data_IF_540863547878
#
_entry.id   IF_540863547878
#
_cell.length_a   1.000
_cell.length_b   1.000
_cell.length_c   1.000
_cell.angle_alpha   90.00
_cell.angle_beta   90.00
_cell.angle_gamma   90.00
#
_symmetry.space_group_name_H-M   'P 1'
#
loop_
_entity.id
_entity.type
_entity.pdbx_description
1 polymer ?
#
# COMPACT_ATOMS: atom_id res chain seq x y z
N UNK A 1 44.79 29.24 -4.56
CA UNK A 1 44.83 27.35 -3.94
C UNK A 1 43.88 27.56 -3.14
N UNK A 2 43.72 28.46 -2.13
CA UNK A 2 42.77 28.17 -0.60
C UNK A 2 40.94 28.39 -1.35
N UNK A 3 40.57 29.25 -2.50
CA UNK A 3 39.34 29.59 -2.41
C UNK A 3 38.69 28.46 -3.60
N UNK A 4 39.87 27.67 -4.19
CA UNK A 4 38.65 26.51 -4.64
C UNK A 4 38.55 25.06 -4.10
N UNK A 5 39.24 25.20 -2.67
CA UNK A 5 39.33 23.65 -1.73
C UNK A 5 37.97 24.05 -1.06
N UNK A 6 37.99 25.45 -0.67
CA UNK A 6 36.86 25.52 -0.28
C UNK A 6 35.33 25.27 -0.41
N UNK A 7 35.39 25.93 -2.50
CA UNK A 7 34.87 25.88 -3.34
C UNK A 7 33.96 24.16 -3.80
N UNK A 8 35.30 23.29 -3.04
CA UNK A 8 35.14 21.71 -3.53
C UNK A 8 34.36 20.98 -2.19
N UNK A 9 34.87 21.67 -1.20
CA UNK A 9 34.05 21.20 0.19
C UNK A 9 32.73 21.77 0.74
N UNK A 10 32.17 23.15 0.07
CA UNK A 10 31.08 22.97 0.02
C UNK A 10 30.12 22.81 -1.36
N UNK A 11 30.58 22.32 -2.07
CA UNK A 11 29.96 21.41 -3.22
C UNK A 11 29.99 19.89 -2.56
N UNK A 12 30.70 19.38 -1.87
CA UNK A 12 30.69 17.74 -1.14
C UNK A 12 29.67 17.86 -0.29
N UNK A 13 29.49 19.09 0.62
CA UNK A 13 28.67 18.96 1.85
C UNK A 13 26.52 18.84 1.01
N UNK A 14 26.79 20.13 -0.10
CA UNK A 14 25.28 19.51 -0.93
C UNK A 14 25.18 18.41 -1.29
N UNK A 15 25.90 17.60 -1.83
CA UNK A 15 25.49 16.03 -2.37
C UNK A 15 24.62 14.99 -1.32
N UNK A 16 24.97 15.59 0.14
CA UNK A 16 24.53 14.53 1.33
C UNK A 16 23.34 14.87 1.70
N UNK A 17 22.55 15.72 1.14
CA UNK A 17 20.93 15.64 1.57
C UNK A 17 20.33 14.88 1.19
N UNK A 18 20.20 13.54 2.21
CA UNK A 18 19.60 12.22 2.13
C UNK A 18 17.61 12.92 2.80
N UNK A 19 17.36 12.61 2.30
CA UNK A 19 15.96 13.16 2.94
C UNK A 19 14.91 11.68 3.58
N UNK A 20 15.42 11.78 4.60
CA UNK A 20 14.72 10.82 5.02
C UNK A 20 13.61 10.47 5.41
N UNK A 21 12.72 10.45 4.31
CA UNK A 21 10.89 10.36 4.37
C UNK A 21 10.94 9.20 4.34
N UNK A 22 10.72 8.06 5.79
CA UNK A 22 9.94 7.08 6.32
C UNK A 22 8.40 7.06 5.92
N UNK A 23 7.74 6.68 4.94
CA UNK A 23 6.30 7.06 4.65
C UNK A 23 5.70 6.31 5.78
N UNK A 24 4.20 7.18 6.38
CA UNK A 24 3.30 6.04 7.21
C UNK A 24 2.85 5.10 6.15
N UNK A 25 2.29 4.14 6.64
CA UNK A 25 1.69 3.04 5.84
C UNK A 25 0.52 2.82 6.74
N UNK A 26 -0.93 3.26 6.59
CA UNK A 26 -2.24 2.62 6.94
C UNK A 26 -2.60 1.40 5.84
N UNK A 27 -3.17 0.94 6.57
CA UNK A 27 -3.68 -0.48 5.79
C UNK A 27 -4.98 -0.67 6.72
N UNK A 28 -6.08 -0.38 5.13
CA UNK A 28 -7.59 -0.58 5.61
C UNK A 28 -8.03 -1.98 5.18
N UNK A 29 -8.17 -2.96 6.31
CA UNK A 29 -8.45 -3.97 5.85
C UNK A 29 -10.21 -4.52 6.23
N UNK A 30 -10.66 -4.34 4.98
CA UNK A 30 -12.18 -4.31 5.31
C UNK A 30 -12.79 -6.28 5.49
N UNK A 31 -13.96 -6.28 6.31
CA UNK A 31 -14.26 -7.76 6.26
C UNK A 31 -15.51 -7.71 5.27
N UNK A 32 -15.37 -9.10 4.74
CA UNK A 32 -16.57 -9.53 3.57
C UNK A 32 -17.39 -7.93 3.13
N UNK A 33 -16.21 -7.16 2.15
CA UNK A 33 -16.41 -6.27 1.52
C UNK A 33 -16.37 -6.54 -0.24
N UNK A 34 -17.65 -6.61 -0.56
CA UNK A 34 -17.93 -7.45 -2.55
C UNK A 34 -17.37 -6.43 -3.06
N UNK A 35 -16.92 -6.69 -4.41
CA UNK A 35 -16.30 -5.84 -5.29
C UNK A 35 -17.41 -4.59 -5.83
N UNK A 36 -18.81 -5.27 -5.57
CA UNK A 36 -19.40 -4.45 -6.37
C UNK A 36 -20.50 -3.18 -5.15
N UNK A 37 -19.41 -3.15 -4.03
CA UNK A 37 -20.00 -2.45 -3.03
C UNK A 37 -19.78 -1.10 -2.75
N UNK A 38 -18.62 -0.68 -3.52
CA UNK A 38 -18.03 0.55 -3.55
C UNK A 38 -18.67 1.61 -5.18
N UNK A 39 -18.87 2.92 -4.64
CA UNK A 39 -19.49 3.78 -5.52
C UNK A 39 -18.03 3.80 -7.08
N UNK A 40 -16.73 3.94 -7.02
CA UNK A 40 -16.02 3.80 -7.16
C UNK A 40 -15.91 2.22 -7.98
N UNK A 41 -16.16 1.18 -7.79
CA UNK A 41 -16.43 0.49 -8.40
C UNK A 41 -17.92 0.15 -9.56
N UNK A 42 -18.56 1.06 -9.07
CA UNK A 42 -20.21 1.15 -10.07
C UNK A 42 -21.60 0.82 -9.08
N UNK A 43 -21.12 0.95 -7.92
CA UNK A 43 -21.87 0.99 -6.92
C UNK A 43 -23.08 2.12 -7.13
N UNK A 44 -24.40 2.36 -7.71
CA UNK A 44 -24.95 3.78 -7.09
C UNK A 44 -25.95 3.81 -6.37
N UNK A 45 -26.33 2.51 -5.23
CA UNK A 45 -27.07 2.47 -4.04
C UNK A 45 -26.35 2.74 -2.91
N UNK A 46 -25.06 2.47 -2.46
CA UNK A 46 -24.28 2.58 -1.46
C UNK A 46 -23.27 4.66 -1.61
N UNK A 47 -23.54 5.04 -1.12
CA UNK A 47 -22.81 6.20 -0.92
C UNK A 47 -21.17 6.24 -0.15
N UNK A 48 -20.13 5.58 -1.04
CA UNK A 48 -18.76 5.88 -0.60
C UNK A 48 -17.79 6.50 -0.35
N UNK A 49 -17.93 8.01 -0.49
CA UNK A 49 -17.66 9.40 -0.86
C UNK A 49 -16.28 9.47 -0.57
N UNK A 50 -16.15 9.14 1.06
CA UNK A 50 -14.42 9.35 1.09
C UNK A 50 -13.49 7.85 0.83
N UNK A 51 -14.17 6.85 0.70
CA UNK A 51 -13.59 5.36 -0.28
C UNK A 51 -13.22 6.22 -1.84
N UNK A 52 -14.10 6.50 -2.41
CA UNK A 52 -14.24 6.97 -3.84
C UNK A 52 -13.29 8.29 -3.94
N UNK A 53 -13.15 9.00 -2.84
CA UNK A 53 -11.56 9.88 -3.23
C UNK A 53 -10.71 9.19 -2.97
N UNK A 54 -10.20 8.19 -2.00
CA UNK A 54 -9.22 7.59 -2.19
C UNK A 54 -8.77 7.03 -3.78
N UNK A 55 -9.86 6.57 -4.29
CA UNK A 55 -9.42 6.56 -5.79
C UNK A 55 -9.14 7.86 -6.72
N UNK A 56 -9.60 8.51 -5.99
CA UNK A 56 -9.48 9.45 -7.20
C UNK A 56 -7.47 10.38 -7.00
N UNK A 57 -7.07 10.42 -5.90
CA UNK A 57 -5.84 10.47 -6.08
C UNK A 57 -5.05 9.42 -5.51
N UNK A 58 -5.23 8.32 -5.74
CA UNK A 58 -4.62 7.25 -5.80
C UNK A 58 -4.47 6.27 -7.08
N UNK A 59 -4.13 4.94 -6.82
CA UNK A 59 -4.77 4.02 -8.08
C UNK A 59 -6.06 2.75 -7.82
N UNK A 60 -6.58 2.30 -8.28
CA UNK A 60 -8.10 1.72 -8.40
C UNK A 60 -7.47 -0.06 -9.19
N UNK A 61 -7.99 -0.86 -8.53
CA UNK A 61 -7.52 -2.49 -9.00
C UNK A 61 -8.26 -2.64 -9.39
N UNK A 62 -8.96 -2.92 -10.78
CA UNK A 62 -10.56 -4.28 -11.21
C UNK A 62 -9.91 -5.48 -10.99
N UNK A 63 -9.13 -6.11 -10.72
CA UNK A 63 -8.93 -7.44 -10.84
C UNK A 63 -7.50 -7.33 -9.52
N UNK A 64 -8.17 -7.59 -8.21
CA UNK A 64 -7.85 -7.81 -6.79
C UNK A 64 -8.37 -8.79 -6.39
N UNK A 65 -7.89 -10.15 -6.03
CA UNK A 65 -8.28 -11.36 -5.64
C UNK A 65 -7.66 -11.55 -4.36
N UNK A 66 -8.63 -12.03 -3.28
CA UNK A 66 -7.95 -12.50 -1.89
C UNK A 66 -7.60 -14.05 -1.83
N UNK A 67 -6.43 -14.37 -1.22
CA UNK A 67 -6.05 -15.50 -1.68
C UNK A 67 -6.58 -16.90 -0.98
N UNK A 68 -7.92 -17.18 -0.85
CA UNK A 68 -9.13 -17.36 -0.12
C UNK A 68 -10.23 -16.95 0.13
N UNK A 69 -11.63 -17.60 -0.20
CA UNK A 69 -12.87 -16.69 0.19
C UNK A 69 -13.58 -16.85 1.65
N UNK A 70 -12.62 -17.49 2.45
CA UNK A 70 -12.73 -16.96 3.80
C UNK A 70 -11.94 -16.76 4.86
N UNK A 71 -12.40 -16.08 5.95
CA UNK A 71 -11.32 -14.66 6.51
C UNK A 71 -10.22 -15.61 7.33
N UNK A 72 -10.26 -16.96 7.71
CA UNK A 72 -8.80 -17.66 8.28
C UNK A 72 -7.59 -17.31 7.11
N UNK A 73 -8.32 -18.22 6.22
CA UNK A 73 -6.88 -18.12 5.08
C UNK A 73 -6.60 -17.18 4.35
N UNK A 74 -7.53 -16.30 4.08
CA UNK A 74 -7.64 -14.66 3.72
C UNK A 74 -6.68 -14.16 4.03
N UNK A 75 -6.80 -14.20 5.91
CA UNK A 75 -5.54 -13.31 6.69
C UNK A 75 -5.05 -14.10 7.85
N UNK A 76 -3.61 -14.50 6.91
CA UNK A 76 -2.77 -15.73 7.82
C UNK A 76 -1.84 -14.97 8.42
N UNK A 77 -2.15 -15.52 9.42
CA UNK A 77 -1.34 -15.31 10.76
C UNK A 77 0.16 -15.39 10.76
N UNK A 78 1.13 -14.78 11.26
CA UNK A 78 2.48 -15.38 10.67
C UNK A 78 3.05 -16.18 11.64
N UNK A 79 2.31 -17.15 12.18
CA UNK A 79 2.89 -18.31 13.53
C UNK A 79 1.70 -19.50 13.10
N UNK A 80 0.75 -19.52 12.34
CA UNK A 80 -0.17 -20.75 12.11
C UNK A 80 0.20 -21.31 10.53
N UNK A 81 0.94 -22.02 10.98
CA UNK A 81 1.87 -23.12 9.99
C UNK A 81 0.38 -23.99 9.24
N UNK A 82 0.02 -23.79 8.33
CA UNK A 82 -0.99 -24.90 7.81
C UNK A 82 -0.39 -26.37 7.99
N UNK A 83 -1.06 -27.29 8.46
CA UNK A 83 -0.96 -28.54 8.55
C UNK A 83 -1.62 -29.09 6.96
N UNK A 84 -0.55 -29.58 6.25
CA UNK A 84 -1.29 -30.53 5.38
C UNK A 84 -2.25 -30.70 4.25
N UNK A 85 -1.96 -29.79 2.91
CA UNK A 85 -2.24 -30.82 1.92
C UNK A 85 -1.42 -30.65 0.95
N UNK A 86 -0.35 -32.23 1.07
CA UNK A 86 -0.06 -32.67 -0.25
C UNK A 86 -1.26 -33.10 -0.94
N UNK A 87 -1.67 -32.39 -1.91
CA UNK A 87 -2.45 -33.56 -2.90
C UNK A 87 -1.39 -34.14 -4.22
N UNK A 88 -1.35 -35.62 -3.18
CA UNK A 88 -1.39 -36.59 -3.96
C UNK A 88 -1.60 -37.39 -3.43
#
# INVERSE_FOLDING_TARGET
MNIFFGIFFIFLHFINISISTTPNILIFLVDDLGYGDLGCYGNSTINSPHIDSLTRDGARYTQMYSAASICTPSRPKPKCHFPTIPVR
#
